data_IF_273514960264
#
_entry.id   IF_273514960264
#
_cell.length_a   1.000
_cell.length_b   1.000
_cell.length_c   1.000
_cell.angle_alpha   90.00
_cell.angle_beta   90.00
_cell.angle_gamma   90.00
#
_symmetry.space_group_name_H-M   'P 1'
#
loop_
_entity.id
_entity.type
_entity.pdbx_description
1 polymer ?
#
# COMPACT_ATOMS: atom_id res chain seq x y z
N UNK A 1 6.06 -27.27 -4.14
CA UNK A 1 6.98 -25.97 -3.83
C UNK A 1 5.72 -25.56 -4.99
N UNK A 2 5.18 -24.12 -4.39
CA UNK A 2 4.63 -23.65 -6.01
C UNK A 2 6.24 -22.68 -5.95
N UNK A 3 6.41 -22.16 -7.68
CA UNK A 3 7.30 -21.25 -8.04
C UNK A 3 6.79 -19.84 -7.55
N UNK A 4 7.59 -18.78 -6.84
CA UNK A 4 8.05 -18.06 -6.39
C UNK A 4 8.16 -17.17 -7.46
N UNK A 5 7.20 -16.14 -8.44
CA UNK A 5 7.42 -15.56 -9.56
C UNK A 5 9.09 -15.00 -9.32
N UNK A 6 10.18 -15.26 -10.61
CA UNK A 6 11.25 -14.62 -10.18
C UNK A 6 11.10 -13.37 -9.91
N UNK A 7 10.15 -12.36 -10.27
CA UNK A 7 10.31 -10.85 -9.86
C UNK A 7 9.36 -10.62 -8.52
N UNK A 8 10.08 -10.10 -7.77
CA UNK A 8 9.85 -9.17 -6.59
C UNK A 8 8.96 -8.50 -7.04
N UNK A 9 8.60 -7.64 -5.40
CA UNK A 9 7.11 -6.66 -5.73
C UNK A 9 7.72 -5.36 -6.33
N UNK A 10 9.38 -5.10 -6.24
CA UNK A 10 9.90 -4.01 -7.00
C UNK A 10 10.26 -4.38 -8.42
N UNK A 11 10.80 -5.04 -8.98
CA UNK A 11 10.63 -5.69 -9.93
C UNK A 11 9.61 -5.67 -11.06
N UNK A 12 8.16 -6.11 -10.29
CA UNK A 12 6.84 -6.08 -10.93
C UNK A 12 6.32 -4.58 -11.56
N UNK A 13 6.54 -3.73 -9.88
CA UNK A 13 6.64 -2.31 -10.01
C UNK A 13 7.08 -1.44 -11.09
N UNK A 14 8.23 -1.76 -11.40
CA UNK A 14 9.10 -1.40 -12.64
C UNK A 14 8.97 -1.55 -13.92
N UNK A 15 7.99 -2.99 -14.32
CA UNK A 15 7.46 -3.26 -15.64
C UNK A 15 6.02 -2.32 -15.85
N UNK A 16 5.46 -1.69 -14.89
CA UNK A 16 3.84 -0.94 -14.73
C UNK A 16 4.56 0.34 -15.33
N UNK A 17 3.57 0.60 -16.66
CA UNK A 17 3.72 1.86 -17.12
C UNK A 17 1.88 2.31 -17.01
N UNK A 18 1.61 3.68 -16.39
CA UNK A 18 0.13 4.43 -16.66
C UNK A 18 -0.49 4.40 -17.75
N UNK A 19 -1.11 3.12 -18.65
CA UNK A 19 -1.62 3.11 -19.96
C UNK A 19 -2.32 4.36 -20.62
N UNK A 20 -3.21 5.09 -19.46
CA UNK A 20 -3.49 6.45 -19.56
C UNK A 20 -3.01 7.57 -18.37
N UNK A 21 -3.08 9.26 -18.68
CA UNK A 21 -2.39 10.05 -17.82
C UNK A 21 -3.38 9.76 -16.73
N UNK A 22 -2.97 9.83 -15.88
CA UNK A 22 -3.99 10.21 -14.60
C UNK A 22 -4.32 9.18 -13.57
N UNK A 23 -3.51 8.04 -14.02
CA UNK A 23 -4.11 6.66 -13.38
C UNK A 23 -3.77 7.01 -11.79
N UNK A 24 -4.69 6.52 -10.66
CA UNK A 24 -4.64 6.74 -9.49
C UNK A 24 -3.85 5.62 -8.83
N UNK A 25 -3.39 5.81 -7.73
CA UNK A 25 -2.69 4.49 -6.79
C UNK A 25 -2.72 5.00 -5.21
N UNK A 26 -2.97 4.26 -4.58
CA UNK A 26 -2.53 4.39 -3.07
C UNK A 26 -1.48 2.78 -2.48
N UNK A 27 -1.33 2.79 -1.59
CA UNK A 27 -0.50 1.47 -1.13
C UNK A 27 -0.94 1.44 0.53
N UNK A 28 -0.73 0.63 1.06
CA UNK A 28 -0.82 0.09 2.47
C UNK A 28 0.06 -1.10 2.62
N UNK A 29 0.40 -1.46 4.09
CA UNK A 29 0.88 -2.61 4.19
C UNK A 29 0.54 -3.25 5.28
N UNK A 30 1.09 -4.54 6.21
CA UNK A 30 0.52 -4.85 7.38
C UNK A 30 1.66 -5.08 8.00
N UNK A 31 1.66 -4.65 9.29
CA UNK A 31 3.25 -4.64 9.97
C UNK A 31 2.88 -5.32 11.66
N UNK A 32 4.24 -5.73 12.42
CA UNK A 32 4.10 -6.09 13.62
C UNK A 32 3.55 -4.85 14.42
N UNK A 33 3.14 -5.16 15.61
CA UNK A 33 3.43 -3.96 16.56
C UNK A 33 5.01 -3.76 17.26
N UNK A 34 4.65 -2.12 17.25
CA UNK A 34 6.35 -1.73 17.60
C UNK A 34 7.06 -0.59 16.67
N UNK A 35 7.84 -0.13 17.22
CA UNK A 35 8.80 1.24 16.84
C UNK A 35 8.44 0.94 15.15
N UNK A 36 8.41 2.10 14.17
CA UNK A 36 7.87 2.16 12.62
C UNK A 36 9.68 1.78 11.99
N UNK A 37 10.69 2.17 12.83
CA UNK A 37 11.89 2.35 12.07
C UNK A 37 12.48 0.45 12.27
N UNK A 38 11.49 -0.47 13.29
CA UNK A 38 11.87 -1.56 13.15
C UNK A 38 11.28 -2.77 12.92
N UNK A 39 10.25 -2.13 13.05
CA UNK A 39 9.18 -3.37 11.80
C UNK A 39 9.13 -2.75 10.48
N UNK A 40 9.74 -1.92 9.95
CA UNK A 40 9.59 -1.83 7.97
C UNK A 40 8.63 -0.78 7.96
N UNK A 41 8.37 -0.38 6.79
CA UNK A 41 7.05 0.40 6.08
C UNK A 41 7.59 -0.06 4.87
N UNK A 42 6.85 -1.15 4.06
CA UNK A 42 6.77 -1.69 2.37
C UNK A 42 5.93 -0.96 1.70
N UNK A 43 4.72 -0.10 2.44
CA UNK A 43 3.96 0.69 2.00
C UNK A 43 4.52 2.14 1.52
N UNK A 44 5.29 2.67 2.15
CA UNK A 44 6.61 3.98 1.53
C UNK A 44 7.40 3.30 0.42
N UNK A 45 7.77 2.43 0.38
CA UNK A 45 8.54 2.06 -0.60
C UNK A 45 7.84 1.91 -2.10
N UNK A 46 6.88 1.33 -2.12
CA UNK A 46 5.72 1.11 -2.63
C UNK A 46 4.81 2.28 -3.54
N UNK A 47 4.75 3.37 -2.16
CA UNK A 47 3.96 4.56 -3.23
C UNK A 47 5.37 5.43 -3.68
N UNK A 48 6.39 5.43 -3.46
CA UNK A 48 7.62 5.84 -4.14
C UNK A 48 7.99 5.37 -5.59
N UNK A 49 7.83 3.76 -5.57
CA UNK A 49 7.93 3.46 -7.20
C UNK A 49 6.67 3.47 -7.59
N UNK A 50 5.15 3.39 -7.35
CA UNK A 50 4.20 4.07 -8.00
C UNK A 50 4.48 5.40 -8.16
N UNK A 51 4.80 6.44 -7.81
CA UNK A 51 4.88 7.99 -8.47
C UNK A 51 5.85 7.71 -9.42
N UNK A 52 7.15 7.02 -9.20
CA UNK A 52 8.12 6.80 -10.20
C UNK A 52 7.67 6.66 -11.50
N UNK A 53 6.56 5.58 -11.67
CA UNK A 53 6.06 4.66 -12.52
C UNK A 53 5.14 5.46 -13.46
N UNK A 54 4.50 7.06 -12.64
CA UNK A 54 3.80 8.15 -13.08
C UNK A 54 2.57 7.77 -12.76
N UNK A 55 2.04 6.89 -11.72
CA UNK A 55 1.13 7.07 -11.12
C UNK A 55 0.28 8.44 -10.01
N UNK A 56 -0.61 8.60 -10.17
CA UNK A 56 -1.14 10.18 -9.34
C UNK A 56 -1.56 9.22 -8.17
N UNK A 57 -0.69 9.27 -6.66
CA UNK A 57 -0.74 8.75 -5.23
C UNK A 57 -2.03 10.33 -5.02
N UNK A 58 -3.21 9.18 -4.52
CA UNK A 58 -4.46 9.72 -3.90
C UNK A 58 -4.23 9.95 -2.78
N UNK A 59 -3.01 8.98 -1.58
CA UNK A 59 -3.31 9.28 -0.14
C UNK A 59 -2.07 8.52 0.31
N UNK A 60 -1.64 9.39 1.17
CA UNK A 60 -0.12 8.75 2.13
C UNK A 60 -0.74 7.63 2.41
N UNK A 61 0.55 6.75 2.07
CA UNK A 61 0.88 5.37 2.29
C UNK A 61 0.23 4.81 3.94
N UNK A 62 -0.31 4.09 4.23
CA UNK A 62 -0.97 3.25 5.39
C UNK A 62 -0.30 2.15 5.68
N UNK A 63 0.03 2.13 7.35
CA UNK A 63 0.22 0.82 7.98
C UNK A 63 -0.88 -0.02 8.71
N UNK A 64 -1.17 -1.06 8.54
CA UNK A 64 -2.05 -1.26 9.53
C UNK A 64 -1.41 -2.66 10.59
N UNK A 65 -1.46 -2.49 12.09
CA UNK A 65 -0.96 -3.18 13.00
C UNK A 65 -1.48 -4.53 13.16
N UNK A 66 -1.19 -5.28 12.99
CA UNK A 66 -1.23 -6.75 13.33
C UNK A 66 -0.94 -7.36 14.73
N UNK A 67 -1.26 -8.65 15.13
CA UNK A 67 -1.33 -9.32 16.48
C UNK A 67 -0.21 -10.44 16.41
N UNK A 68 0.15 -11.02 17.20
CA UNK A 68 1.32 -11.87 17.47
C UNK A 68 0.46 -13.45 16.08
N UNK A 69 -1.30 -13.42 15.83
CA UNK A 69 -1.45 -13.94 15.46
C UNK A 69 -1.66 -13.35 13.93
N UNK A 70 -2.18 -14.05 12.68
CA UNK A 70 -2.25 -13.08 11.40
C UNK A 70 -3.83 -12.26 11.36
N UNK A 71 -3.99 -11.73 12.65
CA UNK A 71 -5.09 -11.23 12.47
C UNK A 71 -4.76 -9.23 12.89
N UNK A 72 -5.67 -8.38 11.93
CA UNK A 72 -5.30 -7.62 12.70
C UNK A 72 -5.65 -7.05 13.98
N UNK A 73 -4.92 -5.73 14.99
CA UNK A 73 -5.11 -5.38 15.85
C UNK A 73 -6.36 -4.61 16.06
N UNK A 74 -6.43 -4.61 17.43
CA UNK A 74 -8.47 -4.21 17.76
C UNK A 74 -8.09 -2.61 17.00
N UNK A 75 -9.22 -2.67 16.48
CA UNK A 75 -9.70 -1.07 15.32
C UNK A 75 -9.13 -0.83 14.30
N UNK A 76 -8.01 -1.68 13.65
CA UNK A 76 -7.60 -1.81 12.30
C UNK A 76 -8.45 -1.94 11.62
N UNK A 77 -9.11 -2.94 11.68
CA UNK A 77 -10.33 -3.08 10.22
C UNK A 77 -11.23 -1.57 10.01
N UNK A 78 -11.68 -1.04 11.11
CA UNK A 78 -12.55 0.58 11.40
C UNK A 78 -11.44 1.35 11.00
N UNK A 79 -10.37 1.27 11.18
CA UNK A 79 -8.97 2.13 10.77
C UNK A 79 -8.90 2.21 8.56
N UNK A 80 -8.68 0.59 8.61
CA UNK A 80 -8.80 0.38 6.90
C UNK A 80 -10.05 0.65 6.23
N UNK A 81 -11.18 1.23 6.72
CA UNK A 81 -12.17 1.41 5.96
C UNK A 81 -12.69 2.60 6.11
N UNK A 82 -12.15 3.39 7.53
CA UNK A 82 -11.96 4.82 6.69
C UNK A 82 -10.89 5.28 6.17
N UNK A 83 -10.09 4.77 5.55
CA UNK A 83 -8.91 5.13 4.99
C UNK A 83 -9.91 4.77 3.75
N UNK A 84 -10.24 3.37 3.21
CA UNK A 84 -10.92 2.94 1.86
C UNK A 84 -12.27 4.22 1.75
N UNK A 85 -12.77 4.72 2.60
CA UNK A 85 -13.37 5.83 2.05
C UNK A 85 -12.95 7.12 1.81
N UNK A 86 -12.03 7.44 2.61
CA UNK A 86 -11.33 8.43 2.21
C UNK A 86 -10.40 8.32 0.27
N UNK A 87 -10.27 6.87 0.08
CA UNK A 87 -9.60 7.07 -1.36
C UNK A 87 -10.63 6.98 -2.30
N UNK A 88 -11.54 6.31 -1.95
CA UNK A 88 -13.12 6.53 -2.73
C UNK A 88 -13.17 7.77 -2.89
N UNK A 89 -13.93 9.07 -1.86
CA UNK A 89 -13.52 10.23 -2.35
C UNK A 89 -12.66 10.83 -3.07
N UNK A 90 -11.42 10.82 -2.76
CA UNK A 90 -10.07 11.26 -3.32
C UNK A 90 -9.92 10.80 -4.49
N UNK A 91 -10.14 9.23 -5.25
CA UNK A 91 -10.42 9.10 -6.28
C UNK A 91 -11.79 8.85 -7.15
N UNK A 92 -12.68 9.71 -6.75
CA UNK A 92 -13.78 10.07 -7.30
C UNK A 92 -13.71 11.61 -7.81
N UNK A 93 -12.85 11.99 -7.23
CA UNK A 93 -12.00 13.84 -7.56
C UNK A 93 -13.78 14.81 -6.90
N UNK A 94 -14.04 14.22 -5.84
CA UNK A 94 -15.33 15.07 -4.70
C UNK A 94 -14.40 15.50 -3.92
#
# INVERSE_FOLDING_TARGET
>A
MEPHADAGIRDWLATLRPQAPRRKAAAFDTRAQGPALLTGRASKGITALLHEAGFEIVAEPESFKVTTEPRLGPGEIERARLWEESLIAKAAGI
#
